data_IF_251907683094
#
_entry.id   IF_251907683094
#
_cell.length_a   1.000
_cell.length_b   1.000
_cell.length_c   1.000
_cell.angle_alpha   90.00
_cell.angle_beta   90.00
_cell.angle_gamma   90.00
#
_symmetry.space_group_name_H-M   'P 1'
#
loop_
_entity.id
_entity.type
_entity.pdbx_description
1 polymer ?
#
# COMPACT_ATOMS: atom_id res chain seq x y z
N UNK A 1 1.50 -22.72 -3.22
CA UNK A 1 0.78 -22.02 -3.81
C UNK A 1 0.12 -23.69 -5.18
N UNK A 2 -0.79 -24.35 -5.01
CA UNK A 2 -0.35 -25.99 -5.54
C UNK A 2 -1.77 -25.56 -6.56
N UNK A 3 -2.42 -24.97 -7.05
CA UNK A 3 -3.34 -24.95 -8.36
C UNK A 3 -2.66 -24.40 -9.10
N UNK A 4 -3.01 -24.76 -10.53
CA UNK A 4 -2.68 -24.66 -11.54
C UNK A 4 -3.46 -23.49 -12.35
N UNK A 5 -2.10 -23.03 -12.72
CA UNK A 5 -2.59 -21.27 -12.93
C UNK A 5 -3.53 -21.23 -13.98
N UNK A 6 -3.63 -22.21 -15.18
CA UNK A 6 -4.33 -22.07 -15.86
C UNK A 6 -5.85 -22.03 -15.63
N UNK A 7 -5.92 -22.56 -14.71
CA UNK A 7 -7.29 -22.58 -13.97
C UNK A 7 -8.10 -21.52 -13.25
N UNK A 8 -7.02 -21.04 -12.42
CA UNK A 8 -7.15 -19.75 -12.31
C UNK A 8 -7.19 -18.20 -13.18
N UNK A 9 -7.13 -18.27 -14.17
CA UNK A 9 -6.45 -17.08 -15.62
C UNK A 9 -7.97 -17.07 -15.43
N UNK A 10 -9.58 -17.41 -15.58
CA UNK A 10 -10.47 -16.46 -16.29
C UNK A 10 -11.32 -16.15 -14.70
N UNK A 11 -10.40 -16.29 -13.45
CA UNK A 11 -11.20 -15.43 -12.23
C UNK A 11 -10.05 -14.52 -12.00
N UNK A 12 -8.80 -13.93 -12.45
CA UNK A 12 -8.08 -12.99 -12.02
C UNK A 12 -8.13 -11.87 -13.03
N UNK A 13 -8.07 -10.83 -12.54
CA UNK A 13 -7.41 -9.32 -13.36
C UNK A 13 -6.22 -9.48 -13.49
N UNK A 14 -5.27 -9.40 -12.14
CA UNK A 14 -3.91 -9.69 -12.19
C UNK A 14 -3.68 -10.15 -10.91
N UNK A 15 -2.00 -10.22 -10.06
CA UNK A 15 -1.36 -10.85 -9.33
C UNK A 15 -0.15 -9.73 -9.35
N UNK A 16 0.22 -10.18 -8.07
CA UNK A 16 1.35 -9.45 -7.45
C UNK A 16 2.02 -10.23 -6.71
N UNK A 17 3.36 -10.49 -6.47
CA UNK A 17 3.98 -11.41 -5.86
C UNK A 17 4.98 -11.07 -4.68
N UNK A 18 4.60 -10.92 -3.33
CA UNK A 18 5.39 -10.30 -2.42
C UNK A 18 6.39 -11.03 -1.55
N UNK A 19 7.63 -11.12 -1.65
CA UNK A 19 8.29 -11.88 -0.66
C UNK A 19 8.40 -11.46 0.59
N UNK A 20 8.21 -12.14 1.52
CA UNK A 20 8.27 -11.61 2.81
C UNK A 20 6.85 -10.94 3.31
N UNK A 21 6.36 -10.54 4.44
CA UNK A 21 5.62 -9.96 4.98
C UNK A 21 6.32 -9.03 6.38
N UNK A 22 5.03 -7.63 6.69
CA UNK A 22 4.77 -6.92 7.64
C UNK A 22 4.18 -7.84 8.54
N UNK A 23 4.93 -7.86 9.96
CA UNK A 23 3.82 -8.86 10.84
C UNK A 23 3.95 -7.78 12.64
N UNK A 24 2.42 -8.21 12.97
CA UNK A 24 2.64 -7.41 14.25
C UNK A 24 2.43 -8.17 15.60
N UNK A 25 2.54 -8.01 16.54
CA UNK A 25 2.65 -8.78 17.87
C UNK A 25 1.16 -8.09 18.67
N UNK A 26 0.81 -8.78 19.15
CA UNK A 26 -1.04 -8.55 20.09
C UNK A 26 -0.68 -7.33 20.51
N UNK A 27 -1.58 -5.96 20.24
CA UNK A 27 -1.73 -5.00 20.48
C UNK A 27 -0.87 -3.77 20.14
N UNK A 28 0.45 -4.70 19.20
CA UNK A 28 1.46 -3.85 18.35
C UNK A 28 0.49 -2.75 17.57
N UNK A 29 0.12 -2.77 16.51
CA UNK A 29 -0.27 -2.06 15.62
C UNK A 29 -1.62 -0.95 16.46
N UNK A 30 -2.02 -1.10 17.09
CA UNK A 30 -3.12 -0.32 17.90
C UNK A 30 -2.16 0.34 18.22
N UNK A 31 -0.78 0.29 19.50
CA UNK A 31 -0.49 0.93 19.24
C UNK A 31 -0.05 2.15 18.77
N UNK A 32 0.82 1.36 17.63
CA UNK A 32 1.13 1.82 16.61
C UNK A 32 0.35 3.16 15.87
N UNK A 33 -1.08 3.01 15.70
CA UNK A 33 -1.80 3.92 15.38
C UNK A 33 -2.35 5.24 16.44
N UNK A 34 -2.38 4.43 17.73
CA UNK A 34 -2.85 5.66 19.00
C UNK A 34 -1.48 6.63 18.84
N UNK A 35 -0.01 6.45 18.06
CA UNK A 35 0.47 7.28 18.45
C UNK A 35 0.66 8.29 16.90
N UNK A 36 0.06 8.08 15.92
CA UNK A 36 0.11 8.59 14.56
C UNK A 36 1.02 8.03 13.69
N UNK A 37 1.48 7.12 14.06
CA UNK A 37 2.49 5.93 13.02
C UNK A 37 2.35 5.67 12.26
N UNK A 38 0.88 5.47 11.75
CA UNK A 38 -0.08 5.11 10.44
C UNK A 38 -0.75 5.19 10.04
N UNK A 39 -1.46 6.09 8.60
CA UNK A 39 -2.48 6.60 8.14
C UNK A 39 -3.26 5.59 7.93
N UNK A 40 -4.40 4.85 8.12
CA UNK A 40 -5.38 4.04 7.77
C UNK A 40 -6.75 4.46 6.61
N UNK A 41 -6.22 3.60 5.23
CA UNK A 41 -6.88 4.23 4.08
C UNK A 41 -7.25 2.88 3.65
N UNK A 42 -8.26 2.72 2.94
CA UNK A 42 -9.01 2.00 2.43
C UNK A 42 -8.24 1.75 1.22
N UNK A 43 -8.30 0.05 0.85
CA UNK A 43 -7.30 -0.19 -0.38
C UNK A 43 -8.10 -0.17 -1.66
N UNK A 44 -7.04 -0.05 -2.79
CA UNK A 44 -8.29 -0.32 -4.12
C UNK A 44 -7.40 -1.82 -4.53
N UNK A 45 -8.40 -1.96 -5.80
CA UNK A 45 -7.55 -3.55 -6.70
C UNK A 45 -6.69 -2.96 -7.34
N UNK A 46 -6.77 -1.50 -7.77
CA UNK A 46 -5.71 -0.65 -8.66
C UNK A 46 -4.61 -0.83 -7.45
N UNK A 47 -4.35 -0.34 -6.48
CA UNK A 47 -3.15 -0.45 -5.59
C UNK A 47 -2.59 -1.51 -6.16
N UNK A 48 -2.73 -2.58 -6.01
CA UNK A 48 -1.69 -4.09 -5.75
C UNK A 48 -1.59 -4.40 -7.42
N UNK A 49 -2.48 -3.97 -8.42
CA UNK A 49 -2.12 -4.23 -9.80
C UNK A 49 -1.40 -3.13 -10.22
N UNK A 50 -1.02 -1.69 -9.78
CA UNK A 50 -0.23 -0.87 -10.38
C UNK A 50 1.38 -1.52 -11.21
N UNK A 51 1.12 -0.49 -12.16
CA UNK A 51 2.47 -0.49 -12.70
C UNK A 51 3.50 -0.32 -12.92
N UNK A 52 4.34 -0.35 -12.68
CA UNK A 52 6.32 -0.66 -12.38
C UNK A 52 6.39 0.93 -12.52
N UNK A 53 7.26 1.16 -11.68
CA UNK A 53 7.79 2.66 -11.33
C UNK A 53 6.66 3.59 -10.91
N UNK A 54 5.72 3.21 -10.58
CA UNK A 54 5.16 4.19 -9.70
C UNK A 54 4.74 4.70 -8.30
N UNK A 55 4.45 5.55 -8.28
CA UNK A 55 5.52 6.04 -6.89
C UNK A 55 3.39 6.04 -6.45
N UNK A 56 3.35 4.09 -5.78
CA UNK A 56 1.89 4.09 -4.98
C UNK A 56 1.80 5.15 -4.17
N UNK A 57 2.66 5.11 -3.42
CA UNK A 57 2.60 6.06 -1.64
C UNK A 57 1.81 7.27 -2.35
N UNK A 58 2.35 8.27 -3.06
CA UNK A 58 2.06 9.64 -3.80
C UNK A 58 0.57 9.20 -4.36
N UNK A 59 0.50 8.67 -4.87
CA UNK A 59 -1.02 7.57 -5.74
C UNK A 59 -2.17 8.19 -4.64
N UNK A 60 -1.68 7.29 -3.63
CA UNK A 60 -2.61 6.47 -2.59
C UNK A 60 -3.00 7.44 -1.59
N UNK A 61 -2.19 8.40 -1.46
CA UNK A 61 -2.29 9.73 -1.18
C UNK A 61 -2.88 10.80 -1.82
N UNK A 62 -2.37 11.28 -2.57
CA UNK A 62 -3.33 12.19 -3.50
C UNK A 62 -4.82 12.35 -3.85
N UNK A 63 -5.11 11.01 -3.73
CA UNK A 63 -6.85 10.64 -4.13
C UNK A 63 -7.68 10.72 -2.51
N UNK A 64 -6.76 11.28 -1.27
CA UNK A 64 -7.45 11.33 -0.34
C UNK A 64 -8.45 12.82 0.43
N UNK A 65 -9.08 13.02 0.70
CA UNK A 65 -9.70 14.35 0.84
C UNK A 65 -8.68 14.97 1.62
N UNK A 66 -8.38 16.33 1.60
CA UNK A 66 -7.67 17.66 2.14
C UNK A 66 -7.57 17.29 3.80
N UNK A 67 -6.98 17.31 4.94
CA UNK A 67 -5.24 17.77 3.81
C UNK A 67 -4.37 16.73 3.47
N UNK A 68 -5.15 15.33 3.98
CA UNK A 68 -3.92 13.96 3.86
C UNK A 68 -3.25 14.44 1.93
N UNK A 69 -4.20 14.40 0.99
CA UNK A 69 -3.34 14.63 -0.27
C UNK A 69 -2.45 15.65 -0.41
N UNK A 70 -2.31 16.72 0.65
CA UNK A 70 -0.80 17.36 0.31
C UNK A 70 0.19 16.65 0.88
N UNK A 71 0.30 15.45 1.59
CA UNK A 71 1.52 14.62 1.69
C UNK A 71 1.90 13.71 0.60
N UNK A 72 1.04 13.61 -0.51
CA UNK A 72 1.59 13.32 -1.43
C UNK A 72 2.60 13.68 -2.28
N UNK A 73 3.16 15.10 -2.03
CA UNK A 73 4.25 15.48 -2.60
C UNK A 73 5.52 15.73 -1.50
N UNK A 74 5.12 15.42 -0.49
CA UNK A 74 6.25 15.33 1.09
C UNK A 74 7.75 14.50 0.07
N UNK A 75 8.54 15.39 0.41
CA UNK A 75 10.33 14.73 0.08
C UNK A 75 10.48 13.20 1.03
N UNK A 76 10.53 12.00 0.07
CA UNK A 76 10.85 10.74 0.86
C UNK A 76 12.21 11.25 1.87
N UNK A 77 12.85 11.78 1.88
CA UNK A 77 14.63 12.23 2.59
C UNK A 77 14.12 13.77 2.39
N UNK A 78 14.59 14.24 3.77
CA UNK A 78 14.76 15.39 3.58
C UNK A 78 16.01 15.77 3.93
N UNK A 79 17.29 14.91 4.39
CA UNK A 79 18.53 15.14 3.88
C UNK A 79 18.75 16.04 2.73
N UNK A 80 17.79 15.36 1.24
CA UNK A 80 18.52 15.94 -0.09
C UNK A 80 18.52 17.30 -0.11
N UNK A 81 18.05 18.28 0.98
CA UNK A 81 18.41 19.68 0.15
C UNK A 81 19.29 20.21 1.04
#
# INVERSE_FOLDING_TARGET
LDADPDALAPALEGVRIFAGYSGWTTGQLEGEIERDDWIVLSALPSDVLVEPRVDLWARVLRRQPLPLSLLATHPIDLSLN
#
